data_IF_557378230532
#
_entry.id   IF_557378230532
#
_cell.length_a   1.000
_cell.length_b   1.000
_cell.length_c   1.000
_cell.angle_alpha   90.00
_cell.angle_beta   90.00
_cell.angle_gamma   90.00
#
_symmetry.space_group_name_H-M   'P 1'
#
loop_
_entity.id
_entity.type
_entity.pdbx_description
1 polymer ?
#
# COMPACT_ATOMS: atom_id res chain seq x y z
N UNK A 1 27.26 8.66 -5.74
CA UNK A 1 28.04 7.57 -4.67
C UNK A 1 29.31 8.04 -4.36
N UNK A 2 28.57 8.68 -3.48
CA UNK A 2 30.10 9.18 -2.19
C UNK A 2 30.87 7.94 -1.51
N UNK A 3 32.02 7.88 -2.50
CA UNK A 3 32.93 6.59 -1.43
C UNK A 3 33.79 7.11 0.08
N UNK A 4 33.12 6.52 0.56
CA UNK A 4 33.24 6.92 1.98
C UNK A 4 34.62 6.66 2.24
N UNK A 5 35.57 7.28 2.12
CA UNK A 5 37.24 6.85 2.42
C UNK A 5 37.23 6.53 4.06
N UNK A 6 37.46 5.17 4.24
CA UNK A 6 37.76 5.11 5.71
C UNK A 6 38.87 6.51 6.53
N UNK A 7 38.11 6.67 7.57
CA UNK A 7 39.05 7.90 8.72
C UNK A 7 40.35 6.94 8.99
N UNK A 8 41.30 7.38 8.65
CA UNK A 8 42.89 6.99 9.10
C UNK A 8 43.18 7.66 9.97
N UNK A 9 42.91 7.12 11.14
CA UNK A 9 43.31 7.10 12.81
C UNK A 9 44.63 7.11 13.12
N UNK A 10 45.26 8.38 13.29
CA UNK A 10 46.46 8.14 13.06
C UNK A 10 47.14 8.78 14.70
N UNK A 11 47.43 7.55 15.17
CA UNK A 11 47.76 7.21 17.02
C UNK A 11 49.45 7.82 16.87
N UNK A 12 49.65 8.80 17.80
CA UNK A 12 51.14 9.68 17.69
C UNK A 12 51.58 7.82 17.89
N UNK A 13 52.79 7.54 17.61
CA UNK A 13 53.82 6.56 17.56
C UNK A 13 54.92 7.36 18.44
N UNK A 14 55.50 6.05 18.95
CA UNK A 14 56.87 6.83 19.76
C UNK A 14 58.24 7.01 18.49
N UNK A 15 58.90 7.81 18.27
CA UNK A 15 60.13 7.99 17.35
C UNK A 15 61.00 7.55 18.35
N UNK A 16 61.81 6.60 17.29
CA UNK A 16 63.32 6.19 17.65
C UNK A 16 64.23 7.32 18.84
N UNK A 17 64.49 6.60 19.44
CA UNK A 17 65.22 7.43 20.38
C UNK A 17 64.75 8.40 20.94
N UNK A 18 62.99 8.23 21.04
CA UNK A 18 62.27 9.45 21.93
C UNK A 18 62.40 9.23 23.13
N UNK A 19 62.73 10.96 24.24
CA UNK A 19 63.04 10.22 25.32
C UNK A 19 61.93 10.03 26.62
N UNK A 20 62.08 9.42 27.66
CA UNK A 20 61.58 8.26 28.53
C UNK A 20 60.68 9.28 28.85
N UNK A 21 61.09 10.49 29.27
CA UNK A 21 60.42 11.35 30.05
C UNK A 21 59.03 12.04 29.11
N UNK A 22 58.80 11.71 28.03
CA UNK A 22 57.91 11.87 26.99
C UNK A 22 57.07 10.84 26.69
N UNK A 23 57.33 9.52 27.10
CA UNK A 23 56.52 8.12 27.11
C UNK A 23 55.27 8.08 27.86
N UNK A 24 55.27 9.04 28.61
CA UNK A 24 53.88 8.53 29.54
C UNK A 24 52.58 9.74 28.86
N UNK A 25 53.37 10.74 28.26
CA UNK A 25 52.29 11.58 27.37
C UNK A 25 51.56 11.13 26.42
N UNK A 26 52.95 10.15 25.35
CA UNK A 26 52.11 9.45 24.15
C UNK A 26 51.25 8.29 24.51
N UNK A 27 51.64 7.53 25.73
CA UNK A 27 50.52 6.18 25.78
C UNK A 27 49.36 6.91 26.34
N UNK A 28 48.80 8.54 27.26
CA UNK A 28 47.86 8.79 26.94
C UNK A 28 47.26 9.15 25.89
N UNK A 29 47.92 10.17 25.25
CA UNK A 29 47.32 10.60 23.75
C UNK A 29 46.83 9.32 22.93
N UNK A 30 47.71 8.26 22.98
CA UNK A 30 47.13 6.72 22.40
C UNK A 30 46.02 6.51 22.63
N UNK A 31 45.80 6.17 24.15
CA UNK A 31 44.66 5.87 24.92
C UNK A 31 43.28 6.79 24.57
N UNK A 32 43.65 7.90 24.76
CA UNK A 32 42.45 8.61 24.51
C UNK A 32 42.15 9.00 23.21
N UNK A 33 42.60 8.39 22.22
CA UNK A 33 42.76 8.54 20.48
C UNK A 33 41.79 7.05 20.34
N UNK A 34 42.53 5.74 20.71
CA UNK A 34 41.65 4.74 21.10
C UNK A 34 40.31 4.78 21.45
N UNK A 35 39.91 5.30 22.42
CA UNK A 35 38.30 5.95 23.13
C UNK A 35 37.50 6.50 22.33
N UNK A 36 37.89 7.35 21.55
CA UNK A 36 37.17 8.02 20.56
C UNK A 36 37.12 7.24 19.48
N UNK A 37 37.77 6.21 19.24
CA UNK A 37 37.45 5.21 17.88
C UNK A 37 36.67 4.52 18.27
N UNK A 38 36.47 4.00 19.74
CA UNK A 38 36.04 3.12 20.03
C UNK A 38 34.54 3.82 20.21
N UNK A 39 34.23 4.98 20.38
CA UNK A 39 33.00 5.47 20.53
C UNK A 39 32.47 5.57 19.60
N UNK A 40 33.12 5.59 18.04
CA UNK A 40 32.30 5.90 17.23
C UNK A 40 31.91 4.08 16.50
N UNK A 41 32.66 3.64 16.77
CA UNK A 41 32.05 1.98 16.61
C UNK A 41 30.97 1.87 17.25
N UNK A 42 30.79 2.05 18.46
CA UNK A 42 29.69 1.85 19.26
C UNK A 42 28.38 3.07 18.50
N UNK A 43 28.16 3.05 17.54
CA UNK A 43 26.47 3.49 16.74
C UNK A 43 27.05 5.19 16.91
N UNK A 44 28.43 5.40 16.69
CA UNK A 44 28.73 7.44 16.49
C UNK A 44 28.84 7.76 17.34
N UNK A 45 28.75 6.99 19.06
CA UNK A 45 28.38 7.94 20.38
C UNK A 45 26.99 8.09 20.49
N UNK A 46 26.12 7.12 20.00
CA UNK A 46 24.68 7.47 20.37
C UNK A 46 24.39 6.56 20.91
N UNK A 47 23.21 6.58 21.59
CA UNK A 47 22.57 5.74 22.70
C UNK A 47 22.18 4.30 22.14
N UNK A 48 22.87 3.31 21.95
CA UNK A 48 22.41 2.02 21.59
C UNK A 48 20.93 1.77 22.23
N UNK A 49 20.74 2.07 23.22
CA UNK A 49 19.09 1.75 23.47
C UNK A 49 18.03 3.09 22.66
N UNK A 50 18.35 3.99 22.31
CA UNK A 50 17.84 4.28 21.79
C UNK A 50 17.38 4.12 20.31
N UNK A 51 18.37 3.62 19.41
CA UNK A 51 18.71 2.94 18.30
C UNK A 51 17.55 1.82 18.47
N UNK A 52 17.69 0.75 19.31
CA UNK A 52 17.23 -0.34 19.09
C UNK A 52 15.25 -0.23 19.78
N UNK A 53 15.43 0.97 20.34
CA UNK A 53 14.00 0.96 20.78
C UNK A 53 13.22 2.21 19.44
N UNK A 54 14.25 2.90 18.25
CA UNK A 54 13.45 3.29 17.18
C UNK A 54 13.45 2.12 15.99
N UNK A 55 13.68 0.70 16.21
CA UNK A 55 13.65 0.04 15.30
C UNK A 55 12.76 -1.03 15.87
N UNK A 56 12.68 -1.65 17.06
CA UNK A 56 11.26 -1.96 17.71
C UNK A 56 9.91 -1.53 17.31
N UNK A 57 9.79 -0.09 17.35
CA UNK A 57 8.99 1.07 16.68
C UNK A 57 8.59 0.96 15.63
N UNK A 58 9.80 0.78 14.55
CA UNK A 58 9.57 1.03 12.83
C UNK A 58 8.98 -0.30 12.59
N UNK A 59 9.70 -1.52 13.35
CA UNK A 59 8.76 -3.18 13.26
C UNK A 59 7.30 -3.13 13.45
N UNK A 60 7.12 -2.42 14.35
CA UNK A 60 6.00 -2.48 15.07
C UNK A 60 4.67 -1.49 13.89
N UNK A 61 5.13 -0.74 13.70
CA UNK A 61 4.46 0.28 12.75
C UNK A 61 4.30 0.10 11.54
N UNK A 62 5.48 -1.15 11.03
CA UNK A 62 5.09 -1.44 9.78
C UNK A 62 4.85 -3.14 9.82
N UNK A 63 4.32 -3.65 11.07
CA UNK A 63 3.72 -4.82 11.10
C UNK A 63 2.01 -4.22 10.83
N UNK A 64 1.73 -3.60 11.93
CA UNK A 64 0.41 -2.41 11.69
C UNK A 64 0.03 -1.94 10.55
N UNK A 65 0.89 -1.61 9.18
CA UNK A 65 0.57 -1.30 7.61
C UNK A 65 0.34 -2.27 7.13
N UNK A 66 0.99 -3.59 7.56
CA UNK A 66 0.77 -4.85 6.79
C UNK A 66 -0.66 -5.38 7.19
N UNK A 67 -0.78 -5.14 8.21
CA UNK A 67 -2.19 -6.23 8.77
C UNK A 67 -3.10 -5.03 8.56
N UNK A 68 -3.17 -4.02 8.11
CA UNK A 68 -4.10 -2.75 7.69
C UNK A 68 -5.05 -3.27 6.47
N UNK A 69 -3.78 -3.50 5.71
CA UNK A 69 -4.47 -4.65 4.06
C UNK A 69 -5.42 -5.58 4.32
N UNK A 70 -6.58 -5.95 3.94
CA UNK A 70 -7.37 -7.01 3.83
C UNK A 70 -7.95 -7.40 2.68
N UNK A 71 -7.21 -8.67 2.34
CA UNK A 71 -8.48 -9.31 0.97
C UNK A 71 -9.58 -9.71 1.92
N UNK A 72 -10.99 -9.16 1.11
CA UNK A 72 -12.32 -9.17 1.15
C UNK A 72 -12.82 -10.44 0.54
N UNK A 73 -12.36 -10.16 -1.04
CA UNK A 73 -12.86 -11.14 -1.55
C UNK A 73 -12.07 -11.37 -2.76
N UNK A 74 -11.31 -12.16 -3.20
CA UNK A 74 -10.70 -12.74 -4.74
C UNK A 74 -11.41 -14.04 -5.19
N UNK A 75 -11.95 -13.91 -6.61
CA UNK A 75 -12.42 -14.71 -7.27
C UNK A 75 -12.27 -13.89 -8.63
N UNK A 76 -11.50 -14.19 -9.56
CA UNK A 76 -11.26 -13.95 -10.80
C UNK A 76 -12.44 -14.54 -11.58
N UNK A 77 -12.55 -15.36 -11.50
CA UNK A 77 -13.83 -16.32 -12.39
C UNK A 77 -15.31 -16.02 -11.91
N UNK A 78 -15.24 -14.91 -11.13
CA UNK A 78 -16.64 -14.57 -10.92
C UNK A 78 -17.25 -14.38 -12.24
N UNK A 79 -18.82 -14.96 -11.67
CA UNK A 79 -19.95 -14.83 -12.87
C UNK A 79 -20.58 -13.08 -13.14
N UNK A 80 -20.64 -12.85 -13.98
CA UNK A 80 -21.51 -11.43 -14.02
C UNK A 80 -22.52 -11.43 -13.31
N UNK A 81 -22.84 -11.77 -12.61
CA UNK A 81 -24.74 -11.51 -11.93
C UNK A 81 -24.45 -11.73 -10.76
N UNK A 82 -25.23 -11.53 -9.85
CA UNK A 82 -25.54 -11.66 -8.24
C UNK A 82 -24.77 -11.34 -7.68
N UNK A 83 -24.62 -11.25 -6.28
CA UNK A 83 -23.78 -10.37 -5.35
C UNK A 83 -22.66 -11.00 -4.80
N UNK A 84 -22.07 -10.52 -4.65
CA UNK A 84 -20.42 -10.83 -4.17
C UNK A 84 -20.70 -10.95 -2.55
N UNK A 85 -19.84 -12.10 -1.02
CA UNK A 85 -20.11 -11.87 0.01
C UNK A 85 -18.66 -11.46 0.50
N UNK A 86 -18.24 -10.50 1.20
CA UNK A 86 -16.94 -10.02 1.70
C UNK A 86 -16.65 -11.11 3.03
N UNK A 87 -15.68 -11.50 3.23
CA UNK A 87 -15.43 -11.77 4.54
C UNK A 87 -15.29 -11.29 5.71
N UNK A 88 -15.30 -9.93 5.86
CA UNK A 88 -15.37 -9.11 6.23
C UNK A 88 -15.79 -7.86 5.93
N UNK A 89 -17.28 -7.16 7.16
CA UNK A 89 -18.01 -6.07 6.82
C UNK A 89 -17.54 -4.76 6.61
N UNK A 90 -17.38 -4.19 5.66
CA UNK A 90 -16.78 -3.03 4.82
C UNK A 90 -17.29 -1.67 5.81
N UNK A 91 -18.13 -1.71 6.60
CA UNK A 91 -18.07 -0.67 7.95
C UNK A 91 -16.72 -0.85 8.71
N UNK A 92 -15.65 -1.71 8.60
CA UNK A 92 -14.53 -1.69 9.57
C UNK A 92 -13.58 -1.15 8.82
N UNK A 93 -13.29 -0.57 7.49
CA UNK A 93 -12.90 -0.34 6.14
C UNK A 93 -12.96 1.33 6.20
N UNK A 94 -11.55 2.29 6.93
CA UNK A 94 -11.37 3.51 5.90
C UNK A 94 -11.66 3.35 4.13
N UNK A 95 -11.46 3.04 3.62
CA UNK A 95 -11.34 2.43 2.34
C UNK A 95 -11.34 1.05 1.61
N UNK A 96 -12.35 0.95 0.29
CA UNK A 96 -11.96 -0.45 -0.19
C UNK A 96 -11.27 -0.02 -1.29
N UNK A 97 -10.34 -1.20 -2.11
CA UNK A 97 -10.09 -1.23 -3.84
C UNK A 97 -10.86 -2.15 -4.50
N UNK A 98 -11.86 -1.95 -5.04
CA UNK A 98 -12.79 -2.72 -5.71
C UNK A 98 -11.95 -3.27 -6.97
N UNK A 99 -11.32 -4.25 -7.55
CA UNK A 99 -11.31 -4.86 -8.76
C UNK A 99 -12.42 -5.24 -9.27
N UNK A 100 -12.22 -5.03 -10.40
CA UNK A 100 -13.64 -5.30 -11.59
C UNK A 100 -12.82 -5.55 -13.21
N UNK A 101 -13.62 -6.39 -13.73
CA UNK A 101 -13.69 -6.84 -15.26
C UNK A 101 -14.91 -6.66 -16.08
N UNK A 102 -14.87 -6.04 -17.23
CA UNK A 102 -16.24 -6.26 -18.21
C UNK A 102 -15.92 -8.02 -18.97
N UNK A 103 -17.50 -7.76 -19.41
CA UNK A 103 -17.23 -9.59 -20.14
C UNK A 103 -16.35 -9.73 -21.16
N UNK A 104 -15.52 -8.51 -21.63
CA UNK A 104 -14.63 -8.17 -22.68
C UNK A 104 -13.46 -7.96 -22.58
N UNK A 105 -13.24 -8.82 -21.37
CA UNK A 105 -11.55 -8.61 -20.18
C UNK A 105 -11.09 -7.12 -20.03
N UNK A 106 -12.13 -6.61 -20.33
CA UNK A 106 -11.31 -5.01 -19.74
C UNK A 106 -11.40 -4.60 -18.18
N UNK A 107 -10.27 -4.64 -17.63
CA UNK A 107 -9.98 -4.24 -16.32
C UNK A 107 -9.41 -3.06 -15.97
N UNK A 108 -10.11 -2.72 -14.65
CA UNK A 108 -10.11 -1.59 -13.45
C UNK A 108 -10.06 -1.85 -12.14
N UNK A 109 -10.27 -0.60 -11.82
CA UNK A 109 -10.36 -0.50 -10.06
C UNK A 109 -10.69 0.51 -10.08
N UNK A 110 -11.61 0.79 -8.31
CA UNK A 110 -11.94 2.18 -7.91
C UNK A 110 -11.62 2.11 -6.54
N UNK A 111 -11.27 2.99 -5.90
CA UNK A 111 -11.13 3.50 -4.69
C UNK A 111 -12.46 4.04 -3.77
N UNK A 112 -12.71 3.38 -2.87
CA UNK A 112 -13.95 3.86 -2.28
C UNK A 112 -14.10 4.06 -0.61
N UNK A 113 -13.59 5.85 -0.35
CA UNK A 113 -13.55 5.86 1.47
C UNK A 113 -14.62 6.20 1.92
N UNK A 114 -14.95 5.57 3.13
CA UNK A 114 -15.75 4.60 3.69
C UNK A 114 -17.17 4.34 3.09
N UNK A 115 -16.50 3.06 2.70
CA UNK A 115 -17.14 2.24 1.64
C UNK A 115 -18.96 1.58 1.92
N UNK A 116 -18.78 1.68 3.65
CA UNK A 116 -19.97 1.01 3.86
C UNK A 116 -21.93 1.95 3.26
N UNK A 117 -22.92 1.37 3.10
CA UNK A 117 -24.00 2.29 2.28
C UNK A 117 -23.83 2.74 1.10
N UNK A 118 -22.35 2.78 0.82
CA UNK A 118 -22.17 3.43 -0.74
C UNK A 118 -22.75 2.64 -1.49
N UNK A 119 -23.27 3.58 -3.13
CA UNK A 119 -23.66 3.17 -4.27
C UNK A 119 -22.30 3.76 -5.13
N UNK A 120 -21.66 2.61 -5.83
CA UNK A 120 -20.17 2.78 -6.65
C UNK A 120 -20.76 2.83 -7.94
N UNK A 121 -20.34 3.75 -8.74
CA UNK A 121 -20.75 3.07 -10.38
C UNK A 121 -19.49 2.50 -10.39
N UNK A 122 -19.16 1.37 -11.01
CA UNK A 122 -18.41 0.68 -11.53
C UNK A 122 -18.26 0.94 -13.27
N UNK A 123 -17.13 1.36 -13.88
CA UNK A 123 -17.50 1.67 -15.40
C UNK A 123 -15.91 0.92 -16.18
N UNK A 124 -16.33 0.73 -17.69
CA UNK A 124 -15.57 0.46 -18.24
C UNK A 124 -15.59 0.97 -19.57
N UNK A 125 -14.70 1.46 -20.42
CA UNK A 125 -14.42 2.13 -21.70
C UNK A 125 -13.33 1.62 -22.38
N UNK A 126 -14.00 0.97 -23.49
CA UNK A 126 -12.53 1.12 -24.53
C UNK A 126 -13.24 0.66 -26.13
N UNK A 127 -12.39 0.35 -27.10
CA UNK A 127 -12.29 0.44 -28.22
C UNK A 127 -12.56 -0.92 -28.85
N UNK A 128 -13.58 -1.73 -28.97
CA UNK A 128 -13.46 -2.79 -30.01
C UNK A 128 -13.81 -3.10 -31.64
N UNK A 129 -13.31 -1.82 -31.84
CA UNK A 129 -12.95 -1.21 -33.79
C UNK A 129 -13.28 -0.23 -33.74
N UNK A 130 -12.91 0.34 -34.80
CA UNK A 130 -13.10 1.73 -35.26
C UNK A 130 -14.33 2.56 -34.96
N UNK A 131 -15.39 1.69 -34.95
CA UNK A 131 -16.63 2.38 -34.83
C UNK A 131 -17.56 1.86 -33.70
N UNK A 132 -16.69 1.23 -32.58
CA UNK A 132 -17.57 0.79 -31.64
C UNK A 132 -16.69 0.65 -29.80
N UNK A 133 -17.10 1.93 -29.74
CA UNK A 133 -16.93 2.71 -28.21
C UNK A 133 -17.80 2.12 -27.21
N UNK A 134 -17.56 1.05 -26.85
CA UNK A 134 -18.38 0.71 -26.04
C UNK A 134 -17.84 1.22 -24.32
N UNK A 135 -19.30 1.50 -23.58
CA UNK A 135 -19.01 2.81 -22.20
C UNK A 135 -19.94 1.16 -21.11
N UNK A 136 -19.37 0.83 -20.78
CA UNK A 136 -20.32 -0.43 -19.95
C UNK A 136 -19.92 -0.47 -18.28
N UNK A 137 -21.41 -0.14 -17.50
CA UNK A 137 -21.79 0.01 -16.40
C UNK A 137 -22.48 -1.01 -15.50
N UNK A 138 -22.12 -0.77 -14.20
CA UNK A 138 -22.51 -1.79 -13.42
C UNK A 138 -22.95 -0.71 -12.05
N UNK A 139 -24.15 -0.33 -11.13
CA UNK A 139 -23.49 0.43 -9.98
C UNK A 139 -23.80 -0.56 -8.80
N UNK A 140 -22.89 -1.00 -8.02
CA UNK A 140 -23.01 -1.63 -6.79
C UNK A 140 -23.40 -0.75 -5.46
N UNK A 141 -24.35 -1.40 -4.67
CA UNK A 141 -24.73 -0.85 -3.28
C UNK A 141 -23.64 -1.77 -2.47
N UNK A 142 -22.48 -1.37 -1.63
CA UNK A 142 -22.15 -1.94 -0.56
C UNK A 142 -22.69 -1.80 0.61
N UNK A 143 -23.61 -3.04 1.07
CA UNK A 143 -23.74 -3.51 2.64
C UNK A 143 -22.93 -4.28 3.20
N UNK A 144 -22.70 -3.69 4.76
CA UNK A 144 -22.34 -4.66 5.34
C UNK A 144 -20.87 -5.44 4.93
N UNK A 145 -21.34 -6.96 4.66
CA UNK A 145 -20.74 -8.14 3.95
C UNK A 145 -20.97 -8.07 2.68
N UNK A 146 -22.52 -7.47 2.18
CA UNK A 146 -22.62 -7.86 0.72
C UNK A 146 -22.67 -6.46 -0.37
N UNK A 147 -21.71 -7.10 -1.40
CA UNK A 147 -21.87 -5.73 -2.34
C UNK A 147 -22.59 -6.92 -3.76
N UNK A 148 -23.90 -5.80 -3.56
CA UNK A 148 -24.71 -6.35 -5.15
C UNK A 148 -25.50 -4.88 -5.93
N UNK A 149 -25.67 -5.40 -7.03
CA UNK A 149 -26.27 -4.24 -7.92
C UNK A 149 -27.18 -3.48 -7.41
N UNK A 150 -26.84 -2.18 -7.31
CA UNK A 150 -27.99 -0.67 -6.67
C UNK A 150 -29.22 -1.15 -7.50
N UNK A 151 -30.25 -0.59 -6.61
CA UNK A 151 -31.66 -0.66 -7.39
C UNK A 151 -31.83 0.89 -7.38
N UNK A 152 -32.01 1.67 -8.33
CA UNK A 152 -32.12 3.28 -7.90
C UNK A 152 -33.62 3.65 -6.94
N UNK A 153 -34.54 2.58 -6.69
CA UNK A 153 -35.88 2.79 -6.05
C UNK A 153 -36.31 1.27 -5.78
N UNK A 154 -37.45 1.47 -5.01
CA UNK A 154 -38.24 0.09 -4.80
C UNK A 154 -38.40 -0.65 -6.38
N UNK A 155 -38.68 -0.02 -7.38
CA UNK A 155 -38.78 -0.20 -8.76
C UNK A 155 -37.52 -1.46 -8.80
N UNK A 156 -38.10 -2.35 -9.79
CA UNK A 156 -37.37 -3.04 -10.76
C UNK A 156 -35.85 -2.71 -11.36
N UNK A 157 -35.57 -1.12 -11.12
CA UNK A 157 -34.87 -0.75 -12.21
C UNK A 157 -32.69 -0.70 -11.71
N UNK A 158 -32.62 -1.98 -12.27
CA UNK A 158 -31.16 -1.74 -11.95
C UNK A 158 -30.27 -0.83 -13.01
N UNK A 159 -29.52 -0.16 -12.55
CA UNK A 159 -28.49 0.97 -12.93
C UNK A 159 -27.55 -0.10 -13.52
N UNK A 160 -27.65 -1.02 -14.78
CA UNK A 160 -26.53 -1.60 -15.39
C UNK A 160 -26.80 -1.79 -17.07
N UNK A 161 -25.34 -1.46 -17.69
CA UNK A 161 -26.03 -2.32 -19.09
C UNK A 161 -24.51 -1.56 -20.14
N UNK A 162 -24.74 -1.68 -20.67
CA UNK A 162 -23.55 -0.97 -21.94
C UNK A 162 -24.29 0.07 -23.16
N UNK A 163 -23.34 0.92 -23.96
CA UNK A 163 -23.69 1.80 -24.88
C UNK A 163 -22.57 1.43 -25.91
N UNK A 164 -22.52 1.35 -27.00
CA UNK A 164 -22.02 1.82 -28.17
C UNK A 164 -21.72 3.44 -28.40
N UNK A 165 -20.89 4.34 -27.38
CA UNK A 165 -21.05 5.56 -27.95
C UNK A 165 -20.42 5.88 -28.82
N UNK A 166 -19.75 5.22 -29.60
CA UNK A 166 -19.55 5.29 -31.42
C UNK A 166 -20.79 5.06 -32.31
N UNK A 167 -20.65 5.11 -33.37
CA UNK A 167 -21.42 5.09 -34.56
C UNK A 167 -22.96 5.23 -34.35
N UNK A 168 -23.52 3.79 -33.84
CA UNK A 168 -24.78 3.47 -33.70
C UNK A 168 -25.65 3.77 -32.70
N UNK A 169 -25.35 4.23 -31.78
CA UNK A 169 -25.81 4.26 -30.13
C UNK A 169 -26.29 3.28 -29.59
N UNK A 170 -26.46 2.32 -30.07
CA UNK A 170 -27.07 0.84 -29.58
C UNK A 170 -26.87 0.73 -28.08
N UNK A 171 -27.54 0.70 -27.18
CA UNK A 171 -27.47 0.30 -25.71
C UNK A 171 -28.25 -0.79 -25.37
N UNK A 172 -27.62 -1.59 -24.57
CA UNK A 172 -28.70 -2.57 -24.00
C UNK A 172 -28.53 -2.84 -22.57
N UNK A 173 -29.34 -3.08 -21.52
CA UNK A 173 -29.39 -3.89 -20.23
C UNK A 173 -28.97 -5.19 -20.34
N UNK A 174 -28.16 -5.28 -19.15
CA UNK A 174 -27.43 -6.40 -18.79
C UNK A 174 -26.27 -6.29 -17.89
N UNK A 175 -26.22 -7.26 -17.12
CA UNK A 175 -25.07 -7.40 -16.46
C UNK A 175 -23.43 -7.77 -17.57
N UNK A 176 -22.88 -6.42 -17.26
CA UNK A 176 -21.85 -6.48 -18.60
C UNK A 176 -20.15 -6.36 -17.58
N UNK A 177 -20.65 -5.90 -16.51
CA UNK A 177 -19.16 -5.67 -15.38
C UNK A 177 -19.16 -7.13 -13.89
N UNK A 178 -18.65 -7.15 -13.70
CA UNK A 178 -18.38 -8.44 -12.44
C UNK A 178 -16.94 -7.73 -11.42
N UNK A 179 -17.20 -7.77 -10.27
CA UNK A 179 -16.12 -7.74 -8.79
C UNK A 179 -15.50 -8.87 -9.21
N UNK A 180 -14.19 -8.54 -9.17
CA UNK A 180 -12.99 -10.05 -9.17
C UNK A 180 -12.15 -9.67 -8.05
N UNK A 181 -11.89 -8.59 -7.21
CA UNK A 181 -11.44 -8.83 -6.08
C UNK A 181 -11.50 -6.98 -5.47
N UNK A 182 -11.67 -7.56 -3.92
CA UNK A 182 -11.72 -6.45 -3.04
C UNK A 182 -10.63 -6.58 -2.26
N UNK A 183 -10.51 -5.16 -1.95
CA UNK A 183 -9.29 -5.19 -0.45
C UNK A 183 -9.25 -3.95 0.34
N UNK A 184 -9.43 -4.19 1.62
CA UNK A 184 -10.04 -3.44 2.17
C UNK A 184 -8.55 -2.52 3.32
N UNK A 185 -9.04 -1.71 4.00
CA UNK A 185 -7.73 -0.35 4.24
C UNK A 185 -8.49 -0.52 5.47
N UNK A 186 -7.68 -0.97 6.71
CA UNK A 186 -8.65 -0.84 7.65
C UNK A 186 -8.28 0.87 8.25
N UNK A 187 -8.71 1.71 9.00
CA UNK A 187 -8.69 2.65 9.67
C UNK A 187 -7.54 2.77 10.62
N UNK A 188 -6.60 3.54 10.36
CA UNK A 188 -5.26 3.25 11.41
C UNK A 188 -5.75 4.56 12.26
N UNK A 189 -5.70 4.54 13.51
CA UNK A 189 -5.32 5.00 15.06
C UNK A 189 -4.01 5.00 15.00
N UNK A 190 -2.68 5.55 14.54
CA UNK A 190 -1.76 5.83 14.74
C UNK A 190 -1.46 6.18 16.65
N UNK A 191 -1.37 5.61 17.30
CA UNK A 191 -1.72 6.03 18.83
C UNK A 191 0.12 5.83 19.18
#
# INVERSE_FOLDING_TARGET
>A
MTVGTTEKYRFPYPEDNEPIRNLPDILQQQAEGIERVLAKFDYGGGDQNALTARVASLETLLSNIKSNYVTLYDNDNNVFQGAISLNESAANFEKLTICFKSNDNVYASMDVANPNKKVVSLTTSFYNGDAYFYVKNRCYLIDGKTINTWKRSPSTVYQTGEVNAAGSNNASMGDFITITQVYGTRKMSLV
#
